data_IF_856894630907
#
_entry.id   IF_856894630907
#
_cell.length_a   1.000
_cell.length_b   1.000
_cell.length_c   1.000
_cell.angle_alpha   90.00
_cell.angle_beta   90.00
_cell.angle_gamma   90.00
#
_symmetry.space_group_name_H-M   'P 1'
#
loop_
_entity.id
_entity.type
_entity.pdbx_description
1 polymer ?
#
# COMPACT_ATOMS: atom_id res chain seq x y z
N UNK A 1 6.03 -22.81 15.55
CA UNK A 1 5.74 -21.83 16.41
C UNK A 1 6.53 -20.87 15.55
N UNK A 2 5.72 -19.27 16.38
CA UNK A 2 6.20 -18.04 15.78
C UNK A 2 6.49 -17.15 16.75
N UNK A 3 7.55 -16.50 16.91
CA UNK A 3 7.39 -15.82 18.11
C UNK A 3 7.10 -14.26 17.21
N UNK A 4 6.00 -13.07 17.82
CA UNK A 4 6.07 -11.90 18.12
C UNK A 4 7.18 -11.48 18.68
N UNK A 5 7.94 -10.57 18.06
CA UNK A 5 8.96 -9.71 18.86
C UNK A 5 8.37 -8.50 18.74
N UNK A 6 8.44 -8.06 20.18
CA UNK A 6 7.44 -6.86 20.08
C UNK A 6 8.25 -5.78 21.45
N UNK A 7 8.66 -3.97 20.44
CA UNK A 7 9.46 -3.34 21.27
C UNK A 7 8.81 -2.71 22.90
N UNK A 8 7.19 -2.98 23.01
CA UNK A 8 6.40 -2.63 24.16
C UNK A 8 5.89 -3.75 24.53
N UNK A 9 5.17 -3.49 25.41
CA UNK A 9 4.45 -5.04 26.56
C UNK A 9 2.66 -4.70 25.99
N UNK A 10 2.49 -3.92 24.76
CA UNK A 10 0.79 -3.66 24.85
C UNK A 10 1.28 -4.07 22.83
N UNK A 11 -0.30 -4.09 22.01
CA UNK A 11 0.10 -4.88 20.58
C UNK A 11 -0.72 -3.02 20.21
N UNK A 12 -0.52 -2.27 19.43
CA UNK A 12 -1.57 -1.64 18.47
C UNK A 12 -2.30 -1.75 17.87
N UNK A 13 -2.52 -3.60 17.50
CA UNK A 13 -3.67 -3.94 17.08
C UNK A 13 -5.02 -3.94 17.63
N UNK A 14 -6.03 -3.95 16.40
CA UNK A 14 -7.33 -4.08 16.92
C UNK A 14 -7.66 -4.98 17.98
N UNK A 15 -8.62 -4.84 19.18
CA UNK A 15 -9.04 -5.73 19.74
C UNK A 15 -8.77 -7.38 19.27
N UNK A 16 -10.16 -7.38 18.61
CA UNK A 16 -10.34 -8.80 18.27
C UNK A 16 -8.43 -9.06 17.62
N UNK A 17 -8.34 -8.66 16.92
CA UNK A 17 -6.62 -9.50 16.72
C UNK A 17 -5.94 -9.55 17.39
N UNK A 18 -6.01 -8.82 18.77
CA UNK A 18 -4.92 -9.11 19.91
C UNK A 18 -5.66 -10.23 20.42
N UNK A 19 -6.57 -10.25 20.50
CA UNK A 19 -7.66 -11.82 21.28
C UNK A 19 -7.10 -13.05 20.64
N UNK A 20 -7.29 -12.84 18.88
CA UNK A 20 -6.77 -14.12 18.19
C UNK A 20 -5.55 -14.66 18.29
N UNK A 21 -4.51 -13.44 18.40
CA UNK A 21 -3.14 -13.97 18.53
C UNK A 21 -2.58 -14.71 19.98
N UNK A 22 -3.28 -14.07 20.93
CA UNK A 22 -3.29 -14.71 22.53
C UNK A 22 -4.03 -15.90 22.54
N UNK A 23 -5.52 -16.09 21.98
CA UNK A 23 -5.37 -17.78 22.02
C UNK A 23 -4.93 -18.30 20.81
N UNK A 24 -3.73 -18.09 20.62
CA UNK A 24 -3.48 -18.65 19.75
C UNK A 24 -1.93 -19.84 20.12
N UNK A 25 -2.66 -20.75 20.47
CA UNK A 25 -0.83 -21.61 21.20
C UNK A 25 0.30 -21.79 20.18
N UNK A 26 0.12 -21.78 19.16
CA UNK A 26 1.85 -21.41 18.48
C UNK A 26 2.35 -20.13 17.84
N UNK A 27 1.66 -19.30 18.46
CA UNK A 27 1.99 -17.71 19.07
C UNK A 27 2.51 -17.73 20.19
N UNK A 28 3.89 -17.08 20.11
CA UNK A 28 4.75 -16.52 21.48
C UNK A 28 4.84 -15.22 21.30
N UNK A 29 4.83 -14.59 22.52
CA UNK A 29 5.16 -12.59 22.45
C UNK A 29 6.34 -13.26 23.16
N UNK A 30 7.58 -12.22 22.43
CA UNK A 30 8.62 -11.64 23.24
C UNK A 30 8.37 -10.36 23.52
N UNK A 31 7.67 -10.08 24.67
CA UNK A 31 7.31 -8.74 24.99
C UNK A 31 8.80 -7.15 25.35
N UNK A 32 9.04 -6.53 25.37
CA UNK A 32 9.48 -5.26 25.49
C UNK A 32 11.12 -5.49 24.82
N UNK A 33 10.81 -6.00 23.45
CA UNK A 33 12.24 -7.12 23.09
C UNK A 33 11.92 -6.45 21.78
N UNK A 34 13.64 -5.92 21.26
CA UNK A 34 14.13 -6.01 20.26
C UNK A 34 15.38 -7.12 19.52
N UNK A 35 15.64 -7.12 18.19
CA UNK A 35 16.46 -8.06 17.51
C UNK A 35 17.56 -7.31 17.37
N UNK A 36 18.76 -7.32 18.64
CA UNK A 36 20.01 -7.36 18.42
C UNK A 36 20.83 -7.49 17.73
N UNK A 37 20.78 -8.88 17.02
CA UNK A 37 21.91 -9.50 16.48
C UNK A 37 21.22 -10.64 15.30
N UNK A 38 21.59 -10.97 14.46
CA UNK A 38 20.64 -11.80 13.55
C UNK A 38 22.30 -12.78 12.77
N UNK A 39 21.99 -13.98 13.60
CA UNK A 39 22.80 -15.17 13.14
C UNK A 39 22.66 -15.93 12.18
N UNK A 40 23.55 -16.68 11.56
CA UNK A 40 23.89 -17.44 10.25
C UNK A 40 25.15 -16.99 9.03
N UNK A 41 25.25 -18.31 8.80
CA UNK A 41 25.83 -18.70 7.44
C UNK A 41 25.02 -18.47 6.47
N UNK A 42 24.70 -17.65 5.24
CA UNK A 42 24.11 -17.49 3.73
C UNK A 42 22.08 -18.23 4.35
N UNK A 43 22.34 -18.78 5.88
CA UNK A 43 20.81 -18.97 6.55
C UNK A 43 20.71 -18.48 7.53
N UNK A 44 19.81 -17.96 7.85
CA UNK A 44 19.37 -17.77 9.37
C UNK A 44 19.48 -18.43 10.14
N UNK A 45 20.17 -18.59 11.52
CA UNK A 45 19.86 -19.80 12.61
C UNK A 45 19.24 -19.72 13.98
N UNK A 46 19.53 -17.84 13.89
CA UNK A 46 18.99 -17.44 15.26
C UNK A 46 18.66 -16.19 15.20
N UNK A 47 18.35 -15.51 16.59
CA UNK A 47 18.31 -14.04 16.88
C UNK A 47 19.20 -13.96 18.29
N UNK A 48 19.80 -13.29 18.78
CA UNK A 48 19.96 -12.21 19.86
C UNK A 48 18.86 -10.99 20.02
N UNK A 49 18.17 -11.43 21.11
CA UNK A 49 16.81 -10.51 21.45
C UNK A 49 17.52 -9.07 22.90
N UNK A 50 17.15 -8.02 22.59
CA UNK A 50 17.51 -7.29 23.82
C UNK A 50 16.04 -6.97 24.64
N UNK A 51 16.48 -7.10 25.56
CA UNK A 51 14.92 -6.05 26.38
C UNK A 51 15.29 -5.01 26.82
N UNK A 52 14.24 -4.05 26.37
CA UNK A 52 14.24 -2.74 26.06
C UNK A 52 14.08 -2.13 27.33
N UNK A 53 13.84 -2.74 28.31
CA UNK A 53 13.65 -2.57 29.72
C UNK A 53 14.51 -3.05 30.86
N UNK A 54 15.21 -4.08 30.64
CA UNK A 54 16.24 -4.16 31.68
C UNK A 54 17.87 -4.37 30.72
N UNK A 55 17.94 -4.46 29.42
CA UNK A 55 18.70 -4.20 28.66
C UNK A 55 19.50 -5.74 28.40
N UNK A 56 18.91 -6.63 29.07
CA UNK A 56 19.80 -8.29 28.67
C UNK A 56 19.20 -8.63 27.65
N UNK A 57 19.94 -9.39 27.42
CA UNK A 57 20.20 -10.16 26.29
C UNK A 57 19.59 -11.79 26.18
N UNK A 58 19.47 -12.32 25.09
CA UNK A 58 18.73 -13.75 25.57
C UNK A 58 18.73 -14.44 23.66
N UNK A 59 19.25 -15.60 23.48
CA UNK A 59 19.08 -16.16 22.22
C UNK A 59 17.80 -16.65 21.56
N UNK A 60 17.28 -16.60 20.67
CA UNK A 60 16.29 -17.20 19.97
C UNK A 60 16.70 -17.64 18.68
N UNK A 61 16.34 -18.96 18.89
CA UNK A 61 16.87 -20.04 17.74
C UNK A 61 15.20 -20.25 17.17
N UNK A 62 15.46 -19.52 15.37
CA UNK A 62 15.01 -19.49 14.60
C UNK A 62 15.80 -19.40 13.35
N UNK A 63 14.43 -20.06 12.28
CA UNK A 63 15.18 -20.17 10.80
C UNK A 63 14.85 -19.24 9.60
N UNK A 64 13.51 -18.46 10.31
CA UNK A 64 12.77 -17.34 9.88
C UNK A 64 12.44 -15.96 10.39
N UNK A 65 12.63 -15.15 9.77
CA UNK A 65 12.68 -13.68 10.57
C UNK A 65 11.57 -12.53 9.38
N UNK A 66 10.62 -12.46 10.05
CA UNK A 66 9.72 -11.33 8.98
C UNK A 66 9.05 -9.85 9.90
N UNK A 67 9.69 -9.18 9.11
CA UNK A 67 9.86 -7.89 9.84
C UNK A 67 8.30 -7.22 9.13
N UNK A 68 7.66 -7.01 10.18
CA UNK A 68 6.00 -5.92 9.88
C UNK A 68 5.95 -4.80 10.83
N UNK A 69 6.81 -3.71 10.86
CA UNK A 69 6.85 -2.78 11.33
C UNK A 69 6.18 -1.18 10.70
N UNK A 70 5.64 -1.77 9.57
CA UNK A 70 4.99 -0.62 8.51
C UNK A 70 6.17 -0.55 7.30
N UNK A 71 5.69 0.19 6.13
CA UNK A 71 6.61 1.00 4.96
C UNK A 71 6.45 2.25 5.29
N UNK A 72 7.67 2.86 4.27
CA UNK A 72 7.80 4.23 4.28
C UNK A 72 7.47 4.14 2.85
N UNK A 73 6.52 5.42 2.22
CA UNK A 73 6.40 5.08 0.94
C UNK A 73 7.83 6.42 0.73
N UNK A 74 7.82 5.69 -0.46
CA UNK A 74 9.50 6.80 -1.26
C UNK A 74 8.92 8.32 -1.87
N UNK A 75 7.96 9.13 -1.09
CA UNK A 75 7.70 10.41 -1.55
C UNK A 75 8.68 11.31 -1.72
N UNK A 76 9.80 10.81 -0.90
CA UNK A 76 11.14 11.99 -0.85
C UNK A 76 11.21 13.20 -2.03
N UNK A 77 10.76 12.62 -3.45
CA UNK A 77 10.97 13.31 -4.68
C UNK A 77 10.17 14.76 -4.14
N UNK A 78 9.08 14.31 -4.32
CA UNK A 78 7.21 15.23 -4.16
C UNK A 78 7.17 15.40 -3.26
N UNK A 79 7.87 15.28 -1.93
CA UNK A 79 6.87 16.10 -0.30
C UNK A 79 6.91 17.48 -0.66
N UNK A 80 5.75 17.69 0.28
CA UNK A 80 5.51 19.40 -0.32
C UNK A 80 5.05 20.01 -1.76
N UNK A 81 5.13 18.86 -2.22
CA UNK A 81 4.71 19.74 -3.87
C UNK A 81 3.20 18.59 -4.38
N UNK A 82 3.35 17.51 -4.27
CA UNK A 82 1.95 16.64 -4.19
C UNK A 82 1.67 16.48 -2.72
N UNK A 83 0.21 16.36 -3.03
CA UNK A 83 -0.70 16.00 -1.75
C UNK A 83 -0.48 14.67 -1.32
N UNK A 84 -0.34 14.02 0.66
CA UNK A 84 -0.31 12.80 0.68
C UNK A 84 -0.69 13.06 2.01
N UNK A 85 -0.88 11.70 2.36
CA UNK A 85 -2.04 11.56 3.51
C UNK A 85 -0.97 11.72 5.20
N UNK A 86 -1.40 11.27 6.06
CA UNK A 86 -0.72 11.71 7.21
C UNK A 86 0.19 10.34 7.26
N UNK A 87 0.13 9.56 6.50
CA UNK A 87 1.36 8.56 6.51
C UNK A 87 2.25 8.56 5.10
N UNK A 88 2.09 9.26 4.48
CA UNK A 88 2.66 10.00 3.30
C UNK A 88 2.54 9.83 2.33
N UNK A 89 1.38 8.68 2.12
CA UNK A 89 0.98 7.86 0.55
C UNK A 89 0.75 9.13 -0.01
N UNK A 90 1.01 9.14 -1.92
CA UNK A 90 0.37 10.10 -2.30
C UNK A 90 -0.95 9.50 -2.43
N UNK A 91 -1.57 11.09 -2.75
CA UNK A 91 -3.23 11.28 -2.86
C UNK A 91 -3.28 10.98 -4.33
N UNK A 92 -4.72 10.44 -4.83
CA UNK A 92 -4.72 10.47 -5.95
C UNK A 92 -6.37 10.70 -6.31
N UNK A 93 -6.91 10.98 -7.14
CA UNK A 93 -8.31 11.12 -7.63
C UNK A 93 -9.14 9.77 -8.00
N UNK A 94 -9.70 9.37 -6.92
CA UNK A 94 -10.68 8.31 -7.12
C UNK A 94 -10.03 7.13 -7.47
N UNK A 95 -10.77 6.36 -8.89
CA UNK A 95 -9.83 5.51 -9.83
C UNK A 95 -8.94 5.84 -10.54
N UNK A 96 -8.57 7.31 -11.09
CA UNK A 96 -7.41 7.64 -11.58
C UNK A 96 -5.71 7.55 -10.95
N UNK A 97 -5.02 8.30 -11.64
CA UNK A 97 -3.76 7.97 -11.22
C UNK A 97 -3.10 9.56 -11.02
N UNK A 98 -4.71 10.95 -11.29
CA UNK A 98 -3.88 12.08 -11.14
C UNK A 98 -3.97 12.43 -10.01
N UNK A 99 -2.83 13.42 -9.73
CA UNK A 99 -2.95 13.67 -8.29
C UNK A 99 -3.44 15.16 -8.37
N UNK A 100 -2.97 16.09 -7.39
CA UNK A 100 -3.16 17.20 -7.04
C UNK A 100 -2.52 18.38 -7.92
N UNK A 101 -2.03 18.26 -8.93
CA UNK A 101 -0.88 18.68 -9.78
C UNK A 101 -1.04 17.55 -11.25
N UNK A 102 -1.43 19.15 -12.14
CA UNK A 102 -1.95 18.69 -13.88
C UNK A 102 -0.44 17.76 -14.22
N UNK A 103 -0.97 17.21 -14.72
CA UNK A 103 0.06 16.48 -15.50
C UNK A 103 1.38 15.33 -14.33
N UNK A 104 0.62 15.38 -13.12
CA UNK A 104 1.43 14.66 -12.62
C UNK A 104 0.96 13.42 -11.82
N UNK A 105 1.20 12.13 -11.84
CA UNK A 105 0.21 11.13 -11.76
C UNK A 105 1.36 10.39 -10.91
N UNK A 106 0.78 9.55 -10.08
CA UNK A 106 1.09 8.25 -8.97
C UNK A 106 0.15 7.04 -9.23
N UNK A 107 0.96 5.68 -9.01
CA UNK A 107 1.08 4.63 -9.36
C UNK A 107 1.69 4.32 -8.21
N UNK A 108 1.69 2.63 -8.05
CA UNK A 108 1.75 1.13 -7.19
C UNK A 108 1.83 1.81 -5.88
N UNK A 109 2.83 1.27 -5.26
CA UNK A 109 2.81 1.31 -3.74
C UNK A 109 2.81 2.53 -3.16
N UNK A 110 3.12 3.87 -3.88
CA UNK A 110 3.56 4.90 -3.29
C UNK A 110 1.95 5.48 -2.90
N UNK A 111 1.09 4.94 -3.65
CA UNK A 111 -0.65 5.59 -3.71
C UNK A 111 -1.22 4.33 -2.93
N UNK A 112 -1.09 3.18 -2.62
CA UNK A 112 -1.60 1.59 -2.43
C UNK A 112 -0.76 1.67 -0.99
N UNK A 113 -1.44 2.10 0.23
CA UNK A 113 -1.00 1.41 1.38
C UNK A 113 -1.62 0.03 1.87
N UNK A 114 -2.89 -0.27 1.12
CA UNK A 114 -4.36 -1.70 1.71
C UNK A 114 -3.11 -2.75 0.78
N UNK A 115 -3.19 -2.77 -0.82
CA UNK A 115 -2.28 -4.37 -1.18
C UNK A 115 -1.33 -4.78 -1.18
N UNK A 116 -0.39 -3.66 -1.53
CA UNK A 116 1.09 -3.68 -2.12
C UNK A 116 1.38 -4.84 -2.49
N UNK A 117 0.62 -5.34 -3.87
CA UNK A 117 1.04 -6.67 -4.66
C UNK A 117 2.06 -5.79 -5.98
N UNK A 118 2.95 -7.00 -6.08
CA UNK A 118 3.27 -6.54 -7.58
C UNK A 118 2.19 -6.58 -8.87
N UNK A 119 1.43 -7.14 -9.02
CA UNK A 119 0.21 -7.10 -10.18
C UNK A 119 -1.00 -5.81 -9.61
N UNK A 120 -1.05 -5.36 -8.51
CA UNK A 120 -1.81 -3.92 -8.05
C UNK A 120 -0.84 -2.94 -8.54
N UNK A 121 0.35 -2.86 -8.47
CA UNK A 121 0.90 -2.14 -8.59
C UNK A 121 1.84 -2.08 -10.69
N UNK A 122 1.69 -3.24 -11.13
CA UNK A 122 1.52 -3.33 -12.92
C UNK A 122 0.28 -3.03 -13.06
N UNK A 123 -0.66 -2.89 -12.53
CA UNK A 123 -2.19 -2.26 -12.96
C UNK A 123 -1.91 -1.07 -12.63
N UNK A 124 -2.11 -0.38 -11.88
CA UNK A 124 -2.01 1.48 -11.53
C UNK A 124 -0.86 1.92 -12.30
N UNK A 125 0.19 1.11 -12.36
CA UNK A 125 1.17 1.64 -13.49
C UNK A 125 0.57 1.71 -15.27
N UNK A 126 -0.23 0.71 -15.47
CA UNK A 126 -0.96 0.76 -16.55
C UNK A 126 -1.43 1.61 -17.08
N UNK A 127 -2.89 2.10 -15.87
CA UNK A 127 -3.49 3.06 -15.95
C UNK A 127 -2.88 4.52 -15.71
N UNK A 128 -1.78 4.80 -15.15
CA UNK A 128 -0.75 5.81 -15.50
C UNK A 128 -0.34 6.30 -16.48
N UNK A 129 0.32 5.20 -17.23
CA UNK A 129 0.66 5.83 -18.72
C UNK A 129 -0.28 6.14 -19.35
N UNK A 130 -1.69 5.07 -19.24
CA UNK A 130 -3.10 5.81 -19.99
C UNK A 130 -3.11 7.16 -19.61
N UNK A 131 -3.55 7.61 -18.15
CA UNK A 131 -3.48 9.22 -17.56
C UNK A 131 -2.98 9.79 -18.32
N UNK A 132 -0.91 9.64 -18.28
CA UNK A 132 -0.77 10.42 -18.50
C UNK A 132 -1.00 10.84 -20.49
N UNK A 133 -0.69 9.56 -21.18
CA UNK A 133 -1.13 9.82 -22.71
C UNK A 133 -2.60 10.83 -22.67
N UNK A 134 -3.34 10.82 -22.34
CA UNK A 134 -4.78 11.10 -21.86
C UNK A 134 -4.14 12.99 -21.97
N UNK A 135 -3.46 13.15 -21.34
CA UNK A 135 -2.86 14.55 -20.83
C UNK A 135 -2.45 14.76 -22.06
N UNK A 136 -1.47 14.27 -22.09
CA UNK A 136 -0.35 14.94 -22.97
C UNK A 136 -0.92 14.96 -24.85
N UNK A 137 -2.19 14.17 -24.73
CA UNK A 137 -2.97 14.42 -26.25
C UNK A 137 -3.12 15.32 -25.97
N UNK A 138 -4.61 15.97 -25.07
CA UNK A 138 -5.56 17.29 -24.62
C UNK A 138 -4.12 18.57 -24.49
N UNK A 139 -2.83 18.18 -23.86
CA UNK A 139 -2.14 19.35 -24.54
C UNK A 139 -1.59 19.81 -25.59
N UNK A 140 -2.00 19.08 -26.82
CA UNK A 140 -1.91 19.37 -28.01
C UNK A 140 -3.27 19.91 -28.92
N UNK A 141 -4.44 19.90 -28.18
CA UNK A 141 -5.74 20.74 -28.62
C UNK A 141 -6.32 21.67 -27.43
N UNK A 142 -5.31 21.71 -26.32
CA UNK A 142 -5.59 23.18 -25.58
C UNK A 142 -4.64 24.14 -24.99
N UNK A 143 -5.20 25.60 -24.63
CA UNK A 143 -3.84 26.20 -24.41
C UNK A 143 -3.24 26.18 -23.18
N UNK A 144 -3.24 25.09 -21.95
CA UNK A 144 -3.10 25.35 -20.87
C UNK A 144 -3.45 24.03 -20.33
N UNK A 145 -2.01 23.94 -19.27
CA UNK A 145 -2.16 22.55 -18.39
C UNK A 145 -3.47 22.10 -17.80
N UNK A 146 -3.97 23.32 -17.18
CA UNK A 146 -5.34 22.89 -16.41
C UNK A 146 -6.47 22.58 -17.48
N UNK A 147 -6.67 23.15 -18.54
CA UNK A 147 -7.78 22.87 -19.69
C UNK A 147 -7.34 21.36 -19.95
N UNK A 148 -5.76 20.70 -20.43
CA UNK A 148 -5.72 19.87 -20.99
C UNK A 148 -6.11 18.74 -19.70
N UNK A 149 -5.82 19.10 -18.65
CA UNK A 149 -6.31 17.85 -17.27
C UNK A 149 -7.88 18.30 -17.24
N UNK A 150 -8.01 18.77 -17.30
CA UNK A 150 -10.10 18.53 -17.53
C UNK A 150 -10.93 18.25 -18.43
N UNK A 151 -9.86 18.43 -19.65
CA UNK A 151 -10.74 17.25 -20.77
C UNK A 151 -10.13 15.92 -21.05
N UNK A 152 -8.44 15.63 -20.36
CA UNK A 152 -8.46 14.49 -20.29
C UNK A 152 -9.27 13.76 -19.19
N UNK A 153 -9.87 14.53 -17.89
CA UNK A 153 -10.58 13.54 -16.70
C UNK A 153 -11.95 13.44 -17.38
N UNK A 154 -12.77 13.79 -18.88
CA UNK A 154 -13.62 14.24 -19.12
C UNK A 154 -13.63 12.92 -19.95
N UNK A 155 -12.93 12.56 -20.34
CA UNK A 155 -12.29 11.06 -21.48
C UNK A 155 -12.89 9.52 -20.47
N UNK A 156 -12.94 9.44 -18.95
CA UNK A 156 -12.70 8.87 -18.53
C UNK A 156 -14.44 8.61 -17.66
N UNK A 157 -15.30 9.88 -18.09
CA UNK A 157 -16.80 9.35 -17.76
C UNK A 157 -17.68 9.44 -19.18
N UNK A 158 -17.27 9.42 -20.54
CA UNK A 158 -17.12 9.02 -21.50
C UNK A 158 -17.73 7.75 -22.13
N UNK A 159 -16.59 7.19 -21.07
CA UNK A 159 -16.61 5.62 -21.41
C UNK A 159 -17.36 4.60 -20.85
N UNK A 160 -18.49 5.62 -19.74
CA UNK A 160 -18.99 4.81 -18.98
C UNK A 160 -20.40 4.25 -19.37
N UNK A 161 -20.06 3.77 -20.93
CA UNK A 161 -21.10 3.55 -21.64
C UNK A 161 -22.31 2.23 -20.94
N UNK A 162 -23.49 2.84 -20.94
CA UNK A 162 -24.50 2.35 -20.09
C UNK A 162 -24.31 0.65 -20.84
N UNK A 163 -23.76 -0.18 -19.81
CA UNK A 163 -24.10 -1.62 -20.09
C UNK A 163 -25.62 -1.95 -20.29
N UNK A 164 -26.42 -2.15 -21.52
CA UNK A 164 -27.53 -2.42 -21.67
C UNK A 164 -28.23 -3.55 -20.83
N UNK A 165 -29.11 -3.00 -19.88
CA UNK A 165 -29.84 -4.42 -18.93
C UNK A 165 -29.68 -5.79 -19.88
N UNK A 166 -29.11 -6.82 -19.57
CA UNK A 166 -29.49 -7.61 -20.44
C UNK A 166 -31.14 -8.55 -19.69
N UNK A 167 -31.60 -8.26 -18.74
CA UNK A 167 -32.95 -8.48 -18.52
C UNK A 167 -34.13 -7.74 -19.12
N UNK A 168 -33.73 -6.72 -20.01
CA UNK A 168 -34.95 -5.73 -20.82
C UNK A 168 -35.20 -6.52 -22.52
N UNK A 169 -34.48 -7.43 -23.02
CA UNK A 169 -34.71 -8.32 -23.97
C UNK A 169 -35.75 -10.01 -23.18
N UNK A 170 -36.03 -9.80 -22.36
CA UNK A 170 -36.86 -11.15 -22.29
C UNK A 170 -38.45 -10.88 -22.38
N UNK A 171 -39.32 -10.16 -23.15
CA UNK A 171 -40.30 -9.80 -23.57
C UNK A 171 -41.15 -10.56 -24.54
N UNK A 172 -42.27 -11.48 -24.02
CA UNK A 172 -43.33 -12.21 -24.57
C UNK A 172 -42.99 -12.64 -25.81
N UNK A 173 -42.67 -14.20 -25.63
CA UNK A 173 -43.95 -15.06 -26.40
C UNK A 173 -44.23 -16.35 -25.94
N UNK A 174 -45.32 -16.37 -26.06
CA UNK A 174 -45.76 -17.22 -25.38
C UNK A 174 -47.20 -17.96 -26.17
#
# INVERSE_FOLDING_TARGET
TVTIVHRRDELRASKIMADRAFTNDKIHFAWNSEVAEIHGEGKLSGLTLRDTVTGETRELPVTGLFVAIGHDPRNELVKGVVDTDDAGYVLVDGRSTRTNLPGVFASGDLVDHTYRQAITAAGSGCAAALDAEHYLAALEDTTSPAEAAAEAAAIDETDSGAIPDPRATVGADA
#
